data_IF_989235806745
#
_entry.id   IF_989235806745
#
_cell.length_a   1.000
_cell.length_b   1.000
_cell.length_c   1.000
_cell.angle_alpha   90.00
_cell.angle_beta   90.00
_cell.angle_gamma   90.00
#
_symmetry.space_group_name_H-M   'P 1'
#
loop_
_entity.id
_entity.type
_entity.pdbx_description
1 polymer ?
#
# COMPACT_ATOMS: atom_id res chain seq x y z
N UNK A 1 1.97 11.86 7.20
CA UNK A 1 1.49 11.25 6.66
C UNK A 1 2.95 10.43 6.75
N UNK A 2 2.88 9.02 7.39
CA UNK A 2 4.13 8.55 7.03
C UNK A 2 3.60 7.00 6.20
N UNK A 3 5.01 7.36 5.12
CA UNK A 3 5.08 5.88 4.02
C UNK A 3 6.26 5.57 4.27
N UNK A 4 6.01 3.73 5.04
CA UNK A 4 7.64 3.26 5.26
C UNK A 4 7.48 2.00 3.32
N UNK A 5 8.65 2.72 3.51
CA UNK A 5 9.11 1.92 1.85
C UNK A 5 8.79 2.67 0.91
N UNK A 6 10.40 2.98 0.04
CA UNK A 6 10.39 3.90 -0.90
C UNK A 6 10.81 3.14 -2.38
N UNK A 7 10.34 2.00 -2.25
CA UNK A 7 10.44 1.10 -3.35
C UNK A 7 9.83 1.37 -4.58
N UNK A 8 10.39 0.31 -5.66
CA UNK A 8 9.97 0.94 -7.55
C UNK A 8 8.10 1.25 -7.19
N UNK A 9 7.51 0.46 -6.44
CA UNK A 9 5.92 0.10 -6.55
C UNK A 9 5.18 1.69 -5.60
N UNK A 10 6.34 2.44 -4.78
CA UNK A 10 5.98 3.59 -4.42
C UNK A 10 6.18 4.81 -5.19
N UNK A 11 6.44 4.85 -5.90
CA UNK A 11 7.30 5.70 -6.79
C UNK A 11 5.77 7.15 -7.23
N UNK A 12 5.17 6.08 -7.87
CA UNK A 12 3.77 6.44 -8.20
C UNK A 12 3.06 7.44 -6.83
N UNK A 13 2.69 6.65 -6.30
CA UNK A 13 1.98 7.19 -4.92
C UNK A 13 3.06 8.43 -4.32
N UNK A 14 3.86 8.26 -4.57
CA UNK A 14 4.63 9.50 -3.77
C UNK A 14 4.81 10.64 -4.25
N UNK A 15 4.86 10.10 -5.41
CA UNK A 15 4.53 11.64 -6.27
C UNK A 15 3.53 12.34 -6.42
N UNK A 16 2.53 11.48 -6.77
CA UNK A 16 0.82 12.16 -6.04
C UNK A 16 0.58 12.71 -5.39
N UNK A 17 1.12 11.74 -4.00
CA UNK A 17 1.21 12.87 -2.44
C UNK A 17 1.70 13.88 -2.56
N UNK A 18 3.11 14.04 -2.75
CA UNK A 18 3.94 15.35 -2.79
C UNK A 18 3.26 17.03 -3.82
N UNK A 19 2.47 16.07 -4.66
CA UNK A 19 2.24 17.22 -5.67
C UNK A 19 1.00 17.78 -4.81
N UNK A 20 0.09 16.51 -4.33
CA UNK A 20 -1.21 17.36 -3.30
C UNK A 20 -0.96 17.88 -2.38
N UNK A 21 0.59 17.79 -1.70
CA UNK A 21 1.27 18.13 -0.40
C UNK A 21 0.21 19.90 0.05
N UNK A 22 0.60 20.76 -1.26
CA UNK A 22 0.47 21.99 -0.84
C UNK A 22 -1.22 22.39 -0.86
N UNK A 23 -1.60 21.68 -1.25
CA UNK A 23 -3.42 22.16 -1.23
C UNK A 23 -4.13 21.07 -0.51
N UNK A 24 -3.23 19.96 0.24
CA UNK A 24 -4.10 19.45 1.19
C UNK A 24 -3.68 19.06 2.42
N UNK A 25 -2.52 20.30 2.33
CA UNK A 25 -1.77 20.62 3.80
C UNK A 25 -0.90 19.23 4.23
N UNK A 26 -0.73 18.58 3.48
CA UNK A 26 0.36 16.99 3.79
C UNK A 26 1.22 17.38 4.33
N UNK A 27 2.31 16.73 5.28
CA UNK A 27 3.44 16.68 5.52
C UNK A 27 3.53 15.46 5.63
N UNK A 28 4.25 14.94 4.53
CA UNK A 28 4.98 13.66 3.98
C UNK A 28 6.35 13.16 4.93
N UNK A 29 6.23 12.58 5.42
CA UNK A 29 7.36 11.50 5.98
C UNK A 29 7.62 9.77 5.28
N UNK A 30 8.90 10.34 4.23
CA UNK A 30 9.32 8.66 3.68
C UNK A 30 10.33 7.98 4.53
N UNK A 31 9.52 7.15 5.26
CA UNK A 31 10.66 5.44 5.88
C UNK A 31 11.19 4.73 4.93
N UNK A 32 13.17 4.63 4.80
CA UNK A 32 13.23 3.82 4.18
C UNK A 32 14.67 2.80 4.94
N UNK A 33 14.90 2.19 4.77
CA UNK A 33 16.24 1.16 5.27
C UNK A 33 17.54 1.84 4.39
N UNK A 34 17.03 2.43 3.02
CA UNK A 34 17.72 2.93 2.71
C UNK A 34 17.40 4.74 2.46
N UNK A 35 18.40 5.80 3.24
CA UNK A 35 18.09 7.14 3.49
C UNK A 35 18.08 7.39 1.99
N UNK A 36 18.97 7.18 1.39
CA UNK A 36 19.06 7.56 -0.41
C UNK A 36 17.69 7.68 -0.86
N UNK A 37 16.95 6.08 -1.09
CA UNK A 37 16.19 6.10 -1.41
C UNK A 37 15.19 7.05 -1.07
N UNK A 38 14.75 6.98 0.31
CA UNK A 38 13.75 8.46 1.27
C UNK A 38 13.74 9.98 0.74
N UNK A 39 15.34 9.80 0.43
CA UNK A 39 15.84 11.17 0.35
C UNK A 39 15.64 12.04 -1.39
N UNK A 40 15.85 10.53 -1.97
CA UNK A 40 15.13 10.42 -3.39
C UNK A 40 13.90 11.34 -3.83
N UNK A 41 13.02 11.46 -3.22
CA UNK A 41 11.85 12.25 -3.45
C UNK A 41 11.57 13.64 -2.93
N UNK A 42 12.45 13.80 -1.36
CA UNK A 42 12.04 14.33 -0.74
C UNK A 42 13.32 15.86 -0.76
N UNK A 43 14.10 15.74 -1.93
CA UNK A 43 14.97 16.51 -1.57
C UNK A 43 14.49 18.07 -2.63
N UNK A 44 14.89 18.71 -1.56
CA UNK A 44 14.22 20.08 -2.25
C UNK A 44 12.76 20.62 -1.58
N UNK A 45 11.94 19.46 -1.25
CA UNK A 45 10.73 19.61 -1.55
C UNK A 45 10.24 20.09 0.39
N UNK A 46 9.25 21.24 0.33
CA UNK A 46 9.20 21.97 1.55
C UNK A 46 8.22 20.87 2.62
N UNK A 47 7.55 20.49 1.78
CA UNK A 47 6.47 19.57 2.38
C UNK A 47 6.62 17.91 2.92
N UNK A 48 7.98 18.06 2.72
CA UNK A 48 8.55 16.25 3.24
C UNK A 48 9.76 16.34 3.67
N UNK A 49 10.11 15.00 4.20
CA UNK A 49 11.25 14.56 4.86
C UNK A 49 11.51 12.95 4.42
N UNK A 50 12.58 12.89 3.51
CA UNK A 50 13.39 11.51 3.95
C UNK A 50 13.79 10.96 4.94
N UNK A 51 13.78 9.67 6.03
CA UNK A 51 14.28 9.80 7.29
C UNK A 51 14.78 7.91 7.12
N UNK A 52 16.17 7.45 7.69
CA UNK A 52 16.33 6.04 7.88
C UNK A 52 15.58 5.51 8.48
N UNK A 53 14.89 4.22 8.31
CA UNK A 53 13.99 3.75 9.46
C UNK A 53 14.25 2.49 8.84
N UNK A 54 14.74 1.70 9.76
CA UNK A 54 14.61 0.12 10.20
C UNK A 54 13.51 -0.93 10.53
N UNK A 55 12.40 -1.03 10.16
CA UNK A 55 11.42 -1.68 10.44
C UNK A 55 11.76 -2.57 11.43
N UNK A 56 12.57 -3.04 11.27
CA UNK A 56 12.91 -4.49 12.60
C UNK A 56 13.56 -3.92 13.91
N UNK A 57 14.03 -2.82 13.87
CA UNK A 57 14.28 -1.35 15.35
C UNK A 57 12.73 -1.41 15.72
N UNK A 58 11.90 -1.57 16.90
CA UNK A 58 11.24 -1.25 17.26
C UNK A 58 11.64 -0.12 17.42
N UNK A 59 12.20 0.19 18.13
CA UNK A 59 12.04 1.93 18.93
C UNK A 59 12.04 2.98 17.44
N UNK A 60 12.76 2.83 16.73
CA UNK A 60 12.69 3.49 15.69
C UNK A 60 11.32 3.45 14.68
N UNK A 61 10.38 2.28 14.98
CA UNK A 61 9.26 2.35 14.10
C UNK A 61 8.19 2.63 14.77
N UNK A 62 8.27 2.19 16.16
CA UNK A 62 7.26 2.99 16.88
C UNK A 62 7.31 4.40 16.63
N UNK A 63 8.57 5.31 17.20
CA UNK A 63 8.58 6.80 17.14
C UNK A 63 7.91 7.38 15.82
N UNK A 64 8.65 6.36 14.97
CA UNK A 64 7.92 6.89 13.65
C UNK A 64 6.48 7.07 12.78
N UNK A 65 5.77 6.11 13.58
CA UNK A 65 4.29 5.59 14.03
C UNK A 65 4.01 6.69 14.67
N UNK A 66 4.07 6.94 15.84
CA UNK A 66 3.74 7.77 16.71
C UNK A 66 3.64 9.38 16.37
N UNK A 67 4.46 9.65 15.41
CA UNK A 67 4.91 10.96 14.81
C UNK A 67 4.13 11.40 13.32
N UNK A 68 2.98 10.30 13.25
CA UNK A 68 1.82 10.69 12.17
C UNK A 68 0.41 10.39 12.48
N UNK A 69 -0.24 10.94 11.19
CA UNK A 69 -1.78 10.81 11.49
C UNK A 69 -2.33 9.58 10.83
N UNK A 70 -1.14 8.87 9.58
CA UNK A 70 -1.80 7.82 8.90
C UNK A 70 -0.29 7.42 8.37
N UNK A 71 -0.48 6.03 8.28
CA UNK A 71 0.47 5.25 8.14
C UNK A 71 0.20 4.51 6.74
N UNK A 72 1.50 4.69 5.32
CA UNK A 72 0.85 3.53 4.47
C UNK A 72 2.04 2.86 4.24
N UNK A 73 1.84 1.50 4.45
CA UNK A 73 2.98 0.98 4.72
C UNK A 73 2.95 -0.20 3.09
N UNK A 74 4.20 0.52 2.52
CA UNK A 74 4.86 -0.56 1.34
C UNK A 74 5.83 -1.56 1.44
N UNK A 75 5.94 -2.21 2.17
CA UNK A 75 6.66 -3.21 2.73
C UNK A 75 6.00 -4.32 2.25
N UNK A 76 7.35 -5.46 2.03
CA UNK A 76 6.69 -6.70 1.86
C UNK A 76 5.70 -7.34 3.00
N UNK A 77 4.28 -7.98 2.12
CA UNK A 77 3.39 -8.63 3.30
C UNK A 77 3.50 -9.10 4.76
N UNK A 78 4.38 -9.58 4.87
CA UNK A 78 5.36 -10.19 6.23
C UNK A 78 5.50 -9.23 7.10
N UNK A 79 5.74 -8.01 7.09
CA UNK A 79 6.21 -6.51 7.81
C UNK A 79 4.90 -5.75 8.15
N UNK A 80 3.86 -5.89 7.43
CA UNK A 80 2.74 -4.84 7.67
C UNK A 80 2.23 -5.25 8.90
N UNK A 81 2.31 -6.32 9.85
CA UNK A 81 1.71 -6.55 10.93
C UNK A 81 2.48 -6.59 12.14
N UNK A 82 3.56 -5.74 11.95
CA UNK A 82 4.69 -4.82 12.71
C UNK A 82 3.69 -3.71 13.22
N UNK A 83 3.98 -3.08 11.86
CA UNK A 83 3.33 -1.68 11.52
C UNK A 83 2.38 -1.66 12.29
N UNK A 84 0.65 -2.83 11.76
CA UNK A 84 -0.06 -2.87 12.49
C UNK A 84 0.03 -2.14 13.67
N UNK A 85 0.12 -2.79 14.86
CA UNK A 85 0.51 -3.23 15.94
C UNK A 85 1.11 -1.93 16.52
N UNK A 86 1.92 -1.37 16.04
CA UNK A 86 2.25 0.05 16.22
C UNK A 86 1.16 1.46 16.31
N UNK A 87 0.73 0.87 14.93
CA UNK A 87 -0.92 1.94 14.77
C UNK A 87 -1.73 1.33 15.74
N UNK A 88 -1.74 0.41 15.94
CA UNK A 88 -3.25 0.54 17.29
C UNK A 88 -2.88 0.94 18.19
N UNK A 89 -1.49 0.63 18.74
CA UNK A 89 -0.87 1.25 19.85
C UNK A 89 -0.87 2.68 20.47
N UNK A 90 -0.56 3.42 18.94
CA UNK A 90 -0.48 4.77 19.22
C UNK A 90 -2.51 5.54 18.38
N UNK A 91 -3.08 4.57 18.13
CA UNK A 91 -3.92 5.01 17.61
C UNK A 91 -3.99 5.96 16.17
N UNK A 92 -3.31 5.17 15.41
CA UNK A 92 -3.09 5.51 14.05
C UNK A 92 -3.90 4.58 13.30
N UNK A 93 -4.48 5.36 11.68
CA UNK A 93 -4.99 4.69 11.04
C UNK A 93 -3.68 4.15 9.78
N UNK A 94 -4.01 2.88 9.12
CA UNK A 94 -3.25 1.92 8.37
C UNK A 94 -3.68 1.70 7.00
N UNK A 95 -2.72 2.22 5.84
CA UNK A 95 -3.32 1.74 4.82
C UNK A 95 -2.05 0.75 3.84
N UNK A 96 -2.38 -0.44 3.44
CA UNK A 96 -1.70 -1.29 2.73
C UNK A 96 -2.12 -2.29 1.30
N UNK A 97 -1.29 -2.08 0.36
CA UNK A 97 -1.57 -2.58 -0.95
C UNK A 97 -1.59 -4.60 -0.95
N UNK A 98 -0.98 -4.83 0.30
CA UNK A 98 -1.30 -6.57 1.07
C UNK A 98 -2.51 -6.92 0.71
N UNK A 99 -2.63 -8.45 0.61
CA UNK A 99 -3.92 -9.37 0.92
C UNK A 99 -3.70 -9.03 2.67
N UNK A 100 -5.11 -9.43 3.35
CA UNK A 100 -4.96 -9.57 4.35
C UNK A 100 -4.05 -10.54 5.10
N UNK A 101 -3.77 -10.87 6.00
CA UNK A 101 -3.15 -11.92 6.66
C UNK A 101 -4.59 -12.18 7.64
N UNK A 102 -4.36 -13.56 8.18
CA UNK A 102 -4.87 -13.93 9.60
C UNK A 102 -4.83 -12.97 10.68
N UNK A 103 -3.14 -12.75 10.78
CA UNK A 103 -2.76 -11.84 11.94
C UNK A 103 -3.26 -10.49 11.60
N UNK A 104 -3.51 -10.21 10.44
CA UNK A 104 -3.79 -8.60 10.27
C UNK A 104 -5.84 -8.84 10.93
N UNK A 105 -6.22 -10.03 10.27
CA UNK A 105 -7.59 -9.91 10.59
C UNK A 105 -8.17 -9.81 11.52
N UNK A 106 -6.97 -10.25 12.50
CA UNK A 106 -7.38 -10.82 14.45
C UNK A 106 -7.14 -9.29 14.66
N UNK A 107 -6.83 -8.23 14.01
CA UNK A 107 -6.87 -6.79 14.91
C UNK A 107 -7.79 -5.87 14.37
N UNK A 108 -9.04 -6.42 13.88
CA UNK A 108 -9.84 -6.27 13.37
C UNK A 108 -11.00 -5.42 14.36
N UNK A 109 -11.35 -6.32 15.47
CA UNK A 109 -12.26 -6.00 16.55
C UNK A 109 -11.00 -4.37 17.36
N UNK A 110 -10.02 -4.65 17.97
CA UNK A 110 -9.36 -3.45 18.37
C UNK A 110 -9.44 -2.48 17.83
N UNK A 111 -9.18 -2.63 16.49
CA UNK A 111 -8.87 -0.88 15.45
C UNK A 111 -10.09 -0.83 15.36
N UNK A 112 -11.42 -1.69 15.73
CA UNK A 112 -12.62 -0.36 15.51
C UNK A 112 -12.95 -0.41 17.14
N UNK A 113 -12.69 -0.84 17.91
CA UNK A 113 -13.19 -0.50 19.45
C UNK A 113 -11.91 0.71 19.57
N UNK A 114 -11.38 1.31 18.69
CA UNK A 114 -10.40 2.45 18.70
C UNK A 114 -10.70 3.35 17.69
N UNK A 115 -11.77 3.02 16.82
CA UNK A 115 -12.13 4.05 15.76
C UNK A 115 -11.51 4.24 14.58
N UNK A 116 -10.46 3.11 14.72
CA UNK A 116 -9.03 3.21 13.77
C UNK A 116 -9.65 2.90 12.22
N UNK A 117 -9.33 3.10 11.26
CA UNK A 117 -9.28 2.80 9.46
C UNK A 117 -8.22 1.70 9.43
N UNK A 118 -8.21 1.15 9.49
CA UNK A 118 -7.27 -0.67 8.49
C UNK A 118 -7.71 -0.64 7.35
N UNK A 119 -7.10 0.06 6.24
CA UNK A 119 -7.33 -0.39 4.92
C UNK A 119 -6.52 -1.16 3.69
N UNK A 120 -6.67 -2.64 3.54
CA UNK A 120 -6.10 -3.39 3.40
C UNK A 120 -6.13 -3.57 1.98
N UNK A 121 -5.28 -4.31 1.10
CA UNK A 121 -6.00 -4.99 -0.14
C UNK A 121 -6.27 -3.17 -1.45
N UNK A 122 -5.53 -2.63 -0.95
CA UNK A 122 -5.33 -1.01 -1.89
C UNK A 122 -4.39 -0.94 -2.70
N UNK A 123 -4.01 -2.22 -3.81
CA UNK A 123 -2.78 -2.10 -4.76
C UNK A 123 -3.68 -2.44 -5.70
N UNK A 124 -2.99 -2.74 -6.76
CA UNK A 124 -3.97 -3.22 -8.05
C UNK A 124 -4.33 -4.09 -8.39
N UNK A 125 -3.38 -5.29 -7.79
CA UNK A 125 -4.35 -6.66 -7.78
C UNK A 125 -3.93 -7.55 -5.98
N UNK A 126 -4.24 -7.59 -5.09
CA UNK A 126 -6.24 -6.49 -4.78
C UNK A 126 -6.18 -5.23 -4.98
N UNK A 127 -7.03 -4.64 -5.31
CA UNK A 127 -7.36 -3.18 -5.37
C UNK A 127 -8.15 -2.40 -6.43
N UNK A 128 -7.37 -2.27 -7.59
CA UNK A 128 -7.95 -1.31 -8.70
C UNK A 128 -9.04 -2.04 -9.78
N UNK A 129 -8.07 -3.74 -9.78
CA UNK A 129 -9.17 -4.45 -10.63
C UNK A 129 -10.54 -4.69 -9.69
N UNK A 130 -10.64 -4.90 -8.43
CA UNK A 130 -11.65 -4.94 -7.73
C UNK A 130 -12.89 -3.91 -7.86
N UNK A 131 -12.26 -2.28 -7.32
CA UNK A 131 -12.68 -1.10 -7.81
C UNK A 131 -13.32 -0.85 -9.14
N UNK A 132 -12.25 -1.37 -10.07
CA UNK A 132 -12.96 -1.31 -11.27
C UNK A 132 -13.85 -1.91 -11.92
N UNK A 133 -14.14 -3.37 -11.83
CA UNK A 133 -15.25 -3.93 -11.61
C UNK A 133 -16.42 -3.59 -11.08
N UNK A 134 -16.65 -3.36 -10.23
CA UNK A 134 -17.82 -2.73 -9.28
C UNK A 134 -18.20 -1.29 -9.75
N UNK A 135 -17.53 -0.63 -10.19
CA UNK A 135 -17.90 0.71 -10.70
C UNK A 135 -18.65 0.25 -12.41
N UNK A 136 -18.25 -0.73 -12.96
CA UNK A 136 -19.24 -1.29 -14.06
C UNK A 136 -20.32 -2.12 -13.35
N UNK A 137 -19.93 -2.77 -12.78
CA UNK A 137 -20.86 -3.75 -12.22
C UNK A 137 -22.55 -2.77 -11.25
N UNK A 138 -22.17 -1.48 -10.79
CA UNK A 138 -23.31 -0.95 -10.35
C UNK A 138 -23.72 -0.30 -11.29
N UNK A 139 -22.68 0.54 -12.25
CA UNK A 139 -23.24 1.08 -13.35
C UNK A 139 -24.48 0.51 -14.55
N UNK A 140 -24.70 -0.85 -14.08
CA UNK A 140 -25.66 -1.74 -15.12
C UNK A 140 -26.60 -1.49 -13.71
N UNK A 141 -26.27 -2.14 -12.58
CA UNK A 141 -27.42 -2.18 -11.57
C UNK A 141 -28.48 -0.97 -11.46
N UNK A 142 -27.11 0.62 -11.25
CA UNK A 142 -28.14 2.03 -11.04
C UNK A 142 -29.01 1.98 -12.78
N UNK A 143 -28.50 1.81 -13.54
CA UNK A 143 -29.58 1.60 -14.81
C UNK A 143 -30.62 0.32 -14.80
N UNK A 144 -31.34 -0.47 -13.93
CA UNK A 144 -31.87 -1.65 -13.57
C UNK A 144 -31.47 -2.77 -14.70
N UNK A 145 -30.56 -2.86 -14.62
CA UNK A 145 -29.90 -3.66 -15.60
C UNK A 145 -29.52 -4.82 -14.74
N UNK A 146 -29.72 -6.16 -15.32
CA UNK A 146 -29.50 -7.70 -14.78
C UNK A 146 -27.85 -8.04 -15.07
N UNK A 147 -27.02 -8.39 -13.92
CA UNK A 147 -26.04 -9.35 -14.84
C UNK A 147 -25.78 -10.36 -14.33
N UNK A 148 -25.74 -10.66 -15.91
CA UNK A 148 -25.79 -12.50 -15.87
C UNK A 148 -24.41 -13.31 -16.08
N UNK A 149 -23.61 -12.72 -16.31
CA UNK A 149 -21.97 -12.93 -16.35
C UNK A 149 -20.82 -11.88 -15.84
N UNK A 150 -19.69 -12.45 -15.22
CA UNK A 150 -18.49 -11.51 -14.88
C UNK A 150 -17.66 -12.53 -15.21
N UNK A 151 -16.66 -11.97 -16.06
CA UNK A 151 -15.22 -12.41 -16.19
C UNK A 151 -14.44 -11.08 -16.22
N UNK A 152 -12.85 -11.78 -15.60
CA UNK A 152 -11.98 -10.68 -15.31
C UNK A 152 -10.70 -11.36 -15.80
N UNK A 153 -10.20 -10.59 -16.43
CA UNK A 153 -9.25 -11.52 -17.30
C UNK A 153 -7.78 -10.54 -16.79
N UNK A 154 -6.69 -10.73 -16.09
CA UNK A 154 -5.45 -10.60 -15.70
C UNK A 154 -4.01 -11.32 -16.27
N UNK A 155 -3.14 -10.51 -16.69
CA UNK A 155 -1.84 -11.12 -16.83
C UNK A 155 -0.79 -10.18 -16.80
N UNK A 156 0.77 -10.77 -16.33
CA UNK A 156 1.90 -10.02 -16.48
C UNK A 156 2.18 -9.98 -17.17
N UNK A 157 3.02 -9.35 -18.44
CA UNK A 157 3.80 -10.01 -19.71
C UNK A 157 4.90 -9.38 -19.10
N UNK A 158 5.69 -10.20 -20.18
CA UNK A 158 7.29 -9.60 -19.99
C UNK A 158 7.43 -8.41 -20.68
N UNK A 159 8.35 -7.22 -20.14
CA UNK A 159 8.58 -6.34 -20.75
C UNK A 159 9.52 -6.73 -22.40
N UNK A 160 9.34 -6.76 -23.66
CA UNK A 160 10.10 -6.72 -24.96
C UNK A 160 11.69 -7.32 -24.71
N UNK A 161 12.41 -6.37 -23.79
CA UNK A 161 14.05 -6.28 -23.91
C UNK A 161 14.00 -7.63 -22.65
N UNK A 162 13.11 -7.80 -22.02
CA UNK A 162 13.03 -9.38 -21.14
C UNK A 162 12.77 -10.66 -21.24
N UNK A 163 12.00 -10.29 -22.70
CA UNK A 163 11.29 -11.48 -23.01
C UNK A 163 11.95 -12.70 -23.86
N UNK A 164 12.41 -13.53 -23.15
CA UNK A 164 13.66 -14.52 -23.41
C UNK A 164 13.35 -16.12 -23.29
N UNK A 165 12.10 -16.31 -23.54
CA UNK A 165 11.13 -17.47 -22.98
C UNK A 165 10.27 -17.93 -23.84
N UNK A 166 10.02 -19.25 -24.25
CA UNK A 166 8.75 -19.19 -25.24
C UNK A 166 7.24 -18.86 -24.87
N UNK A 167 7.37 -19.21 -23.38
CA UNK A 167 6.02 -18.79 -22.58
C UNK A 167 5.53 -16.94 -22.33
N UNK A 168 6.72 -16.28 -23.10
CA UNK A 168 6.78 -14.31 -22.72
C UNK A 168 6.24 -14.26 -21.05
N UNK A 169 6.74 -14.77 -20.30
CA UNK A 169 6.37 -14.99 -18.87
C UNK A 169 7.43 -15.35 -18.09
N UNK A 170 7.55 -14.66 -16.92
CA UNK A 170 8.49 -14.88 -15.71
C UNK A 170 7.32 -14.86 -14.50
N UNK A 171 8.01 -15.41 -13.49
CA UNK A 171 7.73 -15.04 -12.00
C UNK A 171 8.20 -13.88 -11.43
N UNK A 172 7.42 -12.67 -11.48
CA UNK A 172 7.99 -11.61 -11.11
C UNK A 172 7.98 -11.64 -9.28
N UNK A 173 6.88 -12.19 -9.17
CA UNK A 173 6.06 -11.73 -7.87
C UNK A 173 5.79 -13.30 -7.00
N UNK A 174 5.17 -13.44 -6.18
CA UNK A 174 5.26 -14.61 -4.93
C UNK A 174 3.52 -15.44 -5.42
N UNK A 175 3.25 -16.67 -6.35
CA UNK A 175 2.36 -16.70 -6.57
C UNK A 175 1.76 -17.71 -5.99
N UNK A 176 2.26 -18.13 -4.91
CA UNK A 176 1.73 -18.21 -3.19
C UNK A 176 0.10 -17.34 -2.66
N UNK A 177 0.62 -16.09 -2.78
CA UNK A 177 -0.13 -15.21 -2.38
C UNK A 177 -1.17 -15.39 -2.65
N UNK A 178 -1.48 -15.84 -3.76
CA UNK A 178 -3.01 -16.27 -4.43
C UNK A 178 -3.60 -17.25 -4.17
N UNK A 179 -2.65 -18.83 -3.86
CA UNK A 179 -3.28 -19.90 -3.45
C UNK A 179 -3.57 -20.27 -2.08
N UNK A 180 -3.20 -19.59 -1.24
CA UNK A 180 -3.48 -19.58 0.62
C UNK A 180 -4.63 -18.33 0.28
#
# INVERSE_FOLDING_TARGET
ILIIGAGRSATCLIRYLLAKSSSEKLFITIGDISLDAAQKFTKNHANAKGTLLDVFNKEEREEAVKNCDIVISMLPARFHIEVAKDCIKFGKNLVTASYISDEMQNLDEEAKAKGLVFMNEIGVDPGIDHMSAMKVIDGIRDKGGKLLLFESFTGGLVAPESDDNLWNYKFTWNPRNVVL
#
